data_IF_024336958916
#
_entry.id   IF_024336958916
#
_cell.length_a   1.000
_cell.length_b   1.000
_cell.length_c   1.000
_cell.angle_alpha   90.00
_cell.angle_beta   90.00
_cell.angle_gamma   90.00
#
_symmetry.space_group_name_H-M   'P 1'
#
loop_
_entity.id
_entity.type
_entity.pdbx_description
1 polymer ?
#
# COMPACT_ATOMS: atom_id res chain seq x y z
N UNK A 1 3.24 1.04 8.29
CA UNK A 1 2.18 1.21 8.72
C UNK A 1 1.36 1.42 10.13
N UNK A 2 1.10 2.22 10.80
CA UNK A 2 0.94 2.21 12.48
C UNK A 2 0.32 0.54 12.46
N UNK A 3 -0.02 -0.11 12.02
CA UNK A 3 -1.19 -1.37 12.02
C UNK A 3 0.71 -2.33 12.12
N UNK A 4 1.83 -1.77 11.42
CA UNK A 4 2.19 -3.29 11.61
C UNK A 4 3.37 -3.34 13.02
N UNK A 5 3.24 -2.52 13.79
CA UNK A 5 3.96 -2.78 15.04
C UNK A 5 3.99 -3.62 15.66
N UNK A 6 2.57 -3.74 15.80
CA UNK A 6 1.95 -4.44 16.99
C UNK A 6 1.49 -6.03 16.44
N UNK A 7 0.38 -6.29 15.85
CA UNK A 7 0.34 -7.48 15.19
C UNK A 7 0.34 -8.46 14.03
N UNK A 8 1.23 -7.56 13.59
CA UNK A 8 1.40 -8.25 11.85
C UNK A 8 2.99 -8.80 11.31
N UNK A 9 3.86 -8.66 12.80
CA UNK A 9 5.42 -9.29 12.33
C UNK A 9 5.15 -10.94 12.17
N UNK A 10 4.03 -11.33 12.78
CA UNK A 10 4.43 -12.80 12.35
C UNK A 10 3.91 -12.87 10.96
N UNK A 11 2.66 -12.52 10.30
CA UNK A 11 2.48 -12.58 8.86
C UNK A 11 3.40 -12.04 7.87
N UNK A 12 4.24 -10.80 8.10
CA UNK A 12 4.91 -11.04 6.98
C UNK A 12 6.09 -12.15 6.73
N UNK A 13 6.55 -12.50 7.53
CA UNK A 13 7.06 -14.14 6.83
C UNK A 13 6.21 -14.83 6.10
N UNK A 14 5.00 -15.07 5.71
CA UNK A 14 4.26 -15.53 5.37
C UNK A 14 3.96 -15.19 3.77
N UNK A 15 3.74 -13.60 4.20
CA UNK A 15 3.06 -12.85 2.86
C UNK A 15 4.70 -12.81 1.87
N UNK A 16 6.06 -13.09 2.60
CA UNK A 16 7.06 -13.13 1.53
C UNK A 16 7.36 -14.70 1.49
N UNK A 17 7.22 -15.77 2.02
CA UNK A 17 6.98 -16.99 1.73
C UNK A 17 6.15 -17.14 0.09
N UNK A 18 4.96 -16.84 0.67
CA UNK A 18 3.75 -17.00 -0.90
C UNK A 18 3.46 -15.93 -2.07
N UNK A 19 4.92 -15.02 -2.04
CA UNK A 19 5.24 -14.01 -3.03
C UNK A 19 4.21 -13.20 -3.33
N UNK A 20 3.34 -12.88 -2.10
CA UNK A 20 2.03 -11.70 -2.19
C UNK A 20 2.71 -10.31 -2.60
N UNK A 21 2.07 -9.93 -3.54
CA UNK A 21 2.24 -8.83 -4.54
C UNK A 21 1.59 -7.49 -3.66
N UNK A 22 1.11 -7.69 -3.02
CA UNK A 22 -0.36 -6.50 -2.48
C UNK A 22 -0.82 -7.09 -1.22
N UNK A 23 -1.01 -5.78 -0.02
CA UNK A 23 -1.35 -6.21 1.05
C UNK A 23 -2.60 -4.55 1.14
N UNK A 24 -3.72 -4.78 1.50
CA UNK A 24 -4.82 -4.15 1.82
C UNK A 24 -5.51 -3.96 2.72
N UNK A 25 -4.80 -3.05 3.47
CA UNK A 25 -5.42 -2.63 5.42
C UNK A 25 -6.78 -1.57 4.86
N UNK A 26 -7.01 -1.46 6.21
CA UNK A 26 -8.31 -0.57 6.84
C UNK A 26 -7.77 -0.08 8.14
N UNK A 27 -8.87 -0.21 9.07
CA UNK A 27 -9.09 0.17 10.51
C UNK A 27 -8.29 1.32 10.25
N UNK A 28 -7.29 2.06 10.10
CA UNK A 28 -6.81 3.37 10.36
C UNK A 28 -7.66 4.18 9.18
N UNK A 29 -8.39 5.28 9.99
CA UNK A 29 -9.04 6.27 8.64
C UNK A 29 -8.53 7.02 7.97
N UNK A 30 -7.57 6.95 7.22
CA UNK A 30 -6.73 7.77 6.39
C UNK A 30 -6.52 6.66 5.35
N UNK A 31 -6.29 7.26 3.86
CA UNK A 31 -5.12 6.36 2.81
C UNK A 31 -3.82 6.03 3.36
N UNK A 32 -3.07 5.82 3.22
CA UNK A 32 -1.43 5.31 2.90
C UNK A 32 -1.10 3.81 2.06
N UNK A 33 0.10 5.01 1.00
CA UNK A 33 0.92 3.51 -0.09
C UNK A 33 1.90 3.69 0.59
N UNK A 34 2.69 2.01 0.81
CA UNK A 34 4.28 2.04 1.28
C UNK A 34 4.88 1.89 -0.34
N UNK A 35 6.15 2.45 -0.02
CA UNK A 35 7.30 1.57 -0.60
C UNK A 35 7.30 -0.24 -0.61
N UNK A 36 7.77 -0.41 -1.67
CA UNK A 36 7.61 -2.03 -1.43
C UNK A 36 8.64 -2.36 0.04
N UNK A 37 7.75 -3.43 1.37
CA UNK A 37 8.40 -3.07 2.75
C UNK A 37 8.59 -4.31 2.83
N UNK A 38 9.48 -4.50 3.89
CA UNK A 38 9.55 -5.97 4.59
C UNK A 38 10.63 -5.59 5.85
N UNK A 39 9.97 -6.10 7.32
CA UNK A 39 10.57 -5.48 8.84
C UNK A 39 11.38 -3.69 8.19
N UNK A 40 10.29 -3.09 8.13
CA UNK A 40 10.57 -1.84 7.94
C UNK A 40 11.31 -1.49 6.94
N UNK A 41 12.46 -2.40 6.52
CA UNK A 41 13.43 -2.49 4.92
C UNK A 41 12.75 -1.74 3.77
N UNK A 42 12.72 -0.92 2.49
CA UNK A 42 12.57 -0.48 1.49
C UNK A 42 13.00 -1.95 0.40
N UNK A 43 12.70 -2.72 -0.17
CA UNK A 43 12.56 -3.51 -1.57
C UNK A 43 12.51 -2.96 -2.56
N UNK A 44 12.90 -1.72 -3.21
CA UNK A 44 12.47 -1.19 -4.35
C UNK A 44 12.34 -2.51 -5.48
N UNK A 45 11.82 -2.48 -6.62
CA UNK A 45 12.04 -3.22 -8.12
C UNK A 45 13.57 -2.64 -8.80
N UNK A 46 13.13 -3.38 -9.78
CA UNK A 46 14.04 -3.54 -11.05
C UNK A 46 14.52 -2.11 -11.71
N UNK A 47 13.60 -1.84 -12.30
CA UNK A 47 12.66 -0.50 -12.96
C UNK A 47 12.20 1.00 -12.63
N UNK A 48 12.06 1.32 -11.24
CA UNK A 48 11.20 1.72 -10.54
C UNK A 48 11.12 1.21 -9.33
N UNK A 49 10.31 1.84 -8.17
CA UNK A 49 9.90 1.13 -6.71
C UNK A 49 9.12 -0.17 -7.28
N UNK A 50 8.36 -0.18 -8.34
CA UNK A 50 6.79 -1.22 -8.38
C UNK A 50 6.99 -2.10 -9.62
N UNK A 51 8.00 -1.69 -10.42
CA UNK A 51 8.37 -3.02 -11.80
C UNK A 51 8.97 -3.95 -10.84
N UNK A 52 8.58 -4.88 -10.79
CA UNK A 52 9.44 -6.52 -10.06
C UNK A 52 9.50 -5.99 -8.61
N UNK A 53 8.71 -5.48 -7.47
CA UNK A 53 8.96 -5.04 -6.54
C UNK A 53 9.18 -6.59 -5.39
N UNK A 54 10.66 -5.91 -4.48
CA UNK A 54 11.66 -6.64 -4.06
C UNK A 54 10.40 -7.39 -2.72
N UNK A 55 9.50 -6.92 -2.21
CA UNK A 55 8.60 -7.01 -1.14
C UNK A 55 7.24 -6.72 -1.48
N UNK A 56 6.50 -7.00 -0.78
CA UNK A 56 4.86 -6.66 -1.05
C UNK A 56 4.49 -4.92 -0.73
N UNK A 57 3.84 -4.62 -1.38
CA UNK A 57 3.44 -3.40 -1.37
C UNK A 57 2.22 -3.10 -0.79
N UNK A 58 1.99 -2.24 0.62
CA UNK A 58 0.89 -2.43 1.72
C UNK A 58 0.16 -1.06 1.25
N UNK A 59 -1.19 -1.00 1.05
CA UNK A 59 -1.89 -0.09 0.82
C UNK A 59 -2.86 0.16 2.02
N UNK A 60 -3.32 1.21 2.53
CA UNK A 60 -4.27 1.73 3.84
C UNK A 60 -5.23 2.41 3.12
N UNK A 61 -6.14 1.63 3.02
CA UNK A 61 -7.59 2.61 2.58
C UNK A 61 -8.96 2.63 3.32
N UNK A 62 -8.85 3.14 4.79
CA UNK A 62 -9.30 2.78 5.70
C UNK A 62 -10.82 4.28 5.66
N UNK A 63 -10.80 4.96 4.97
CA UNK A 63 -10.99 6.81 5.16
C UNK A 63 -12.12 6.40 4.40
N UNK A 64 -13.25 5.57 4.02
CA UNK A 64 -14.34 5.66 3.21
C UNK A 64 -15.82 6.54 4.38
N UNK A 65 -15.73 6.99 5.20
CA UNK A 65 -16.66 7.55 6.21
C UNK A 65 -17.35 7.62 7.45
N UNK A 66 -16.46 7.03 8.31
CA UNK A 66 -16.38 6.77 9.69
C UNK A 66 -17.02 8.03 10.50
N UNK A 67 -17.79 7.85 11.54
CA UNK A 67 -18.41 8.95 11.92
C UNK A 67 -17.23 9.35 12.80
N UNK A 68 -16.23 8.47 13.44
CA UNK A 68 -14.67 9.45 13.87
C UNK A 68 -13.87 9.91 13.44
N UNK A 69 -14.26 10.38 11.80
CA UNK A 69 -13.41 11.60 11.25
C UNK A 69 -12.34 10.45 10.91
N UNK A 70 -11.44 11.42 10.06
CA UNK A 70 -9.92 10.43 9.01
C UNK A 70 -8.74 10.84 10.65
N UNK A 71 -8.35 10.05 10.67
CA UNK A 71 -6.86 9.94 11.69
C UNK A 71 -5.71 11.17 10.93
N UNK A 72 -4.73 11.65 11.91
CA UNK A 72 -4.02 12.47 11.64
C UNK A 72 -2.88 11.56 11.48
N UNK A 73 -1.42 11.77 10.61
CA UNK A 73 -0.39 11.57 10.81
C UNK A 73 0.47 11.78 11.09
N UNK A 74 1.13 11.39 11.78
CA UNK A 74 2.95 11.90 12.71
C UNK A 74 3.67 12.23 11.75
N UNK A 75 4.50 13.21 12.40
CA UNK A 75 5.05 13.79 11.02
C UNK A 75 7.24 13.39 11.94
N UNK A 76 8.04 13.56 11.28
CA UNK A 76 8.29 13.64 10.26
C UNK A 76 7.34 11.77 9.62
N UNK A 77 6.91 11.52 8.33
CA UNK A 77 6.89 10.40 7.90
C UNK A 77 7.93 9.45 7.90
N UNK A 78 7.15 7.83 8.21
CA UNK A 78 8.46 7.13 8.08
C UNK A 78 9.23 7.01 6.83
N UNK A 79 10.03 6.37 6.41
CA UNK A 79 10.94 6.25 5.08
C UNK A 79 10.47 5.44 4.40
N UNK A 80 9.47 4.46 4.64
CA UNK A 80 8.79 3.32 3.52
C UNK A 80 7.36 4.10 3.38
N UNK A 81 7.16 5.35 3.76
CA UNK A 81 5.77 5.83 3.81
C UNK A 81 5.86 6.87 2.29
N UNK A 82 4.99 6.24 1.34
CA UNK A 82 5.26 6.92 -0.03
C UNK A 82 4.38 7.77 -0.51
N UNK A 83 3.21 7.54 -0.07
CA UNK A 83 2.02 8.64 -0.32
C UNK A 83 0.81 8.62 0.85
N UNK A 84 0.88 9.54 1.72
CA UNK A 84 -0.51 9.28 3.13
C UNK A 84 -1.74 11.02 2.17
N UNK A 85 -2.83 10.45 2.54
CA UNK A 85 -3.94 11.51 2.28
C UNK A 85 -4.99 11.10 3.58
N UNK A 86 -5.41 12.33 4.30
CA UNK A 86 -6.72 12.47 5.24
C UNK A 86 -7.58 12.69 4.71
N UNK A 87 -8.03 12.87 3.38
CA UNK A 87 -9.58 12.72 2.31
C UNK A 87 -9.98 11.45 2.98
N UNK A 88 -11.13 11.94 2.86
CA UNK A 88 -12.24 10.74 2.84
C UNK A 88 -11.84 10.49 1.26
N UNK A 89 -12.02 9.02 1.15
CA UNK A 89 -11.68 8.50 -0.75
C UNK A 89 -12.39 6.86 -0.52
N UNK A 90 -11.70 6.20 -1.36
CA UNK A 90 -11.89 4.98 -1.88
C UNK A 90 -11.02 4.73 -2.59
N UNK A 91 -10.42 3.45 -2.67
CA UNK A 91 -9.74 2.99 -3.75
C UNK A 91 -10.13 2.19 -4.65
N UNK A 92 -9.79 2.10 -6.06
CA UNK A 92 -10.39 1.27 -7.31
C UNK A 92 -9.11 0.81 -7.32
N UNK A 93 -9.37 -0.89 -7.59
CA UNK A 93 -8.55 -1.30 -8.03
C UNK A 93 -8.71 -1.96 -9.63
N UNK A 94 -8.01 -2.38 -10.35
CA UNK A 94 -8.14 -3.57 -11.85
C UNK A 94 -6.58 -3.99 -11.88
N UNK A 95 -6.97 -5.29 -12.12
CA UNK A 95 -6.01 -6.34 -12.57
C UNK A 95 -6.06 -5.93 -14.29
N UNK A 96 -5.17 -5.77 -14.82
CA UNK A 96 -5.45 -5.39 -16.35
C UNK A 96 -5.03 -6.55 -17.53
N UNK A 97 -3.60 -7.85 -16.51
CA UNK A 97 -3.63 -8.88 -16.93
C UNK A 97 -2.43 -9.72 -16.03
N UNK A 98 -1.95 -10.75 -16.13
CA UNK A 98 -1.22 -11.48 -15.70
C UNK A 98 -0.27 -10.77 -14.76
N UNK A 99 0.10 -9.58 -15.71
CA UNK A 99 1.60 -8.91 -14.87
C UNK A 99 0.94 -7.66 -14.46
N UNK A 100 0.43 -7.12 -15.35
CA UNK A 100 -0.30 -5.81 -14.72
C UNK A 100 -1.41 -5.86 -13.42
N UNK A 101 -1.68 -4.94 -12.63
CA UNK A 101 -1.93 -4.12 -12.07
C UNK A 101 -2.56 -2.71 -11.62
N UNK A 102 -3.52 -2.16 -11.20
CA UNK A 102 -3.39 -0.91 -11.19
C UNK A 102 -4.28 -0.57 -9.68
N UNK A 103 -4.10 0.93 -9.14
CA UNK A 103 -4.70 1.38 -8.57
C UNK A 103 -4.76 2.82 -8.20
N UNK A 104 -6.07 3.50 -7.49
CA UNK A 104 -6.06 4.78 -7.76
C UNK A 104 -6.76 5.03 -6.08
N UNK A 105 -6.75 6.05 -5.80
CA UNK A 105 -7.17 6.41 -4.47
C UNK A 105 -7.69 7.66 -4.71
N UNK A 106 -9.08 7.49 -4.91
CA UNK A 106 -10.06 8.78 -5.45
C UNK A 106 -10.88 9.47 -3.76
N UNK A 107 -10.64 10.67 -3.99
CA UNK A 107 -10.76 11.87 -2.86
C UNK A 107 -11.91 12.16 -3.15
N UNK A 108 -13.17 12.07 -2.01
CA UNK A 108 -14.54 12.44 -2.12
C UNK A 108 -14.33 14.01 -1.61
N UNK A 109 -13.47 14.51 -0.60
CA UNK A 109 -13.23 15.51 -0.58
C UNK A 109 -12.98 16.71 -1.45
N UNK A 110 -12.03 16.24 -2.54
CA UNK A 110 -12.05 16.61 -3.73
C UNK A 110 -13.11 16.92 -4.75
N UNK A 111 -13.68 16.09 -4.78
CA UNK A 111 -15.51 15.48 -5.86
C UNK A 111 -14.72 15.02 -6.73
N UNK A 112 -14.30 13.58 -6.34
CA UNK A 112 -13.80 12.46 -6.96
C UNK A 112 -12.79 12.68 -7.84
N UNK A 113 -11.79 13.21 -7.24
CA UNK A 113 -10.01 13.63 -8.10
C UNK A 113 -9.43 12.43 -7.60
N UNK A 114 -8.85 11.62 -8.48
CA UNK A 114 -7.62 11.03 -8.41
C UNK A 114 -6.57 11.71 -7.40
N UNK A 115 -6.16 11.10 -6.29
CA UNK A 115 -5.12 11.99 -5.68
C UNK A 115 -3.71 11.18 -5.59
N UNK A 116 -3.94 9.90 -5.69
CA UNK A 116 -3.00 8.64 -6.21
C UNK A 116 -3.28 8.00 -6.70
N UNK A 117 -2.23 7.28 -7.33
CA UNK A 117 -2.21 6.52 -8.48
C UNK A 117 -1.03 5.56 -8.67
N UNK A 118 -0.96 4.39 -8.44
CA UNK A 118 0.01 3.02 -8.92
C UNK A 118 -0.33 2.44 -9.83
N UNK A 119 0.88 1.87 -10.71
CA UNK A 119 1.12 0.93 -11.55
C UNK A 119 2.10 0.02 -10.78
N UNK A 120 1.46 -1.57 -10.44
CA UNK A 120 2.64 -2.55 -10.17
C UNK A 120 2.72 -3.58 -11.10
N UNK A 121 4.01 -4.12 -11.63
CA UNK A 121 4.13 -4.65 -12.60
C UNK A 121 4.76 -5.86 -11.84
N UNK A 122 4.10 -6.95 -12.49
CA UNK A 122 5.55 -8.37 -11.62
C UNK A 122 5.49 -9.21 -12.95
N UNK A 123 6.22 -9.43 -13.74
CA UNK A 123 6.40 -10.31 -14.34
C UNK A 123 6.56 -12.20 -14.16
N UNK A 124 6.78 -12.31 -13.45
CA UNK A 124 6.95 -13.73 -12.44
C UNK A 124 6.42 -13.63 -10.78
N UNK A 125 5.10 -14.51 -11.00
CA UNK A 125 5.02 -14.76 -9.69
C UNK A 125 5.82 -15.52 -8.70
N UNK A 126 6.49 -15.27 -7.65
CA UNK A 126 7.42 -16.33 -6.86
C UNK A 126 7.78 -15.62 -5.51
N UNK A 127 7.73 -16.92 -4.56
CA UNK A 127 8.39 -16.44 -3.17
C UNK A 127 9.46 -15.42 -3.47
N UNK A 128 9.30 -14.44 -2.94
CA UNK A 128 10.14 -13.54 -2.28
C UNK A 128 11.86 -13.89 -1.85
N UNK A 129 12.76 -13.37 -2.22
CA UNK A 129 14.67 -13.92 -1.93
C UNK A 129 14.90 -12.48 -1.18
N UNK A 130 14.64 -12.71 -0.03
CA UNK A 130 15.16 -11.50 1.35
C UNK A 130 16.09 -12.29 2.07
#
# INVERSE_FOLDING_TARGET
>A
IIIINNVFSGLEPLLIEFGVDVVIWAHEHSYERSWPLYDNVVYNGTEGPYINPGAPVHIVTGSAGCQESTDPFNYPAAAWSAFRSTDYGYTRFKAYNQTHIYFEQVSVDRKGKVIDSLWIEKHKHEAYNL
#
